data_IF_160516073549
#
_entry.id   IF_160516073549
#
_cell.length_a   1.000
_cell.length_b   1.000
_cell.length_c   1.000
_cell.angle_alpha   90.00
_cell.angle_beta   90.00
_cell.angle_gamma   90.00
#
_symmetry.space_group_name_H-M   'P 1'
#
loop_
_entity.id
_entity.type
_entity.pdbx_description
1 polymer ?
#
# COMPACT_ATOMS: atom_id res chain seq x y z
N UNK A 1 -13.22 -14.71 -24.92
CA UNK A 1 -12.92 -14.37 -23.73
C UNK A 1 -12.11 -13.71 -23.44
N UNK A 2 -12.50 -12.40 -23.06
CA UNK A 2 -11.36 -11.52 -23.10
C UNK A 2 -10.41 -11.43 -22.49
N UNK A 3 -9.33 -11.02 -22.48
CA UNK A 3 -8.15 -11.59 -21.79
C UNK A 3 -8.14 -10.44 -20.77
N UNK A 4 -8.44 -11.00 -19.50
CA UNK A 4 -8.84 -9.92 -18.28
C UNK A 4 -7.83 -9.41 -17.49
N UNK A 5 -7.08 -8.87 -18.28
CA UNK A 5 -5.86 -7.97 -17.15
C UNK A 5 -6.05 -7.40 -15.75
N UNK A 6 -6.77 -6.55 -16.58
CA UNK A 6 -7.80 -5.67 -14.79
C UNK A 6 -7.70 -6.78 -14.03
N UNK A 7 -8.87 -7.56 -14.47
CA UNK A 7 -9.13 -8.94 -13.37
C UNK A 7 -8.22 -9.35 -12.77
N UNK A 8 -7.07 -9.63 -13.42
CA UNK A 8 -6.18 -10.10 -12.43
C UNK A 8 -5.18 -8.91 -11.90
N UNK A 9 -4.95 -8.00 -12.55
CA UNK A 9 -4.13 -6.56 -11.16
C UNK A 9 -5.36 -6.77 -10.05
N UNK A 10 -6.25 -6.48 -10.27
CA UNK A 10 -7.10 -6.75 -9.34
C UNK A 10 -6.98 -7.82 -7.96
N UNK A 11 -7.32 -9.32 -8.90
CA UNK A 11 -6.69 -10.19 -8.16
C UNK A 11 -5.19 -9.81 -7.27
N UNK A 12 -4.54 -9.67 -7.97
CA UNK A 12 -2.87 -9.67 -7.45
C UNK A 12 -2.75 -8.58 -6.19
N UNK A 13 -3.41 -7.76 -6.35
CA UNK A 13 -4.01 -6.48 -5.30
C UNK A 13 -4.30 -6.94 -4.46
N UNK A 14 -5.53 -7.39 -4.52
CA UNK A 14 -6.56 -7.94 -3.10
C UNK A 14 -5.56 -9.22 -2.66
N UNK A 15 -4.82 -9.75 -2.85
CA UNK A 15 -4.45 -11.19 -2.61
C UNK A 15 -2.86 -10.43 -1.41
N UNK A 16 -2.55 -9.18 -2.57
CA UNK A 16 -1.33 -8.95 -1.57
C UNK A 16 -1.75 -7.60 -0.76
N UNK A 17 -3.10 -7.45 -0.47
CA UNK A 17 -3.62 -6.93 0.80
C UNK A 17 -3.85 -7.87 1.98
N UNK A 18 -4.40 -8.58 1.45
CA UNK A 18 -4.92 -10.13 2.31
C UNK A 18 -3.40 -10.34 3.41
N UNK A 19 -2.66 -10.57 2.36
CA UNK A 19 -0.99 -11.10 2.51
C UNK A 19 -0.19 -10.11 3.79
N UNK A 20 -1.01 -8.68 3.63
CA UNK A 20 0.31 -7.65 4.59
C UNK A 20 -0.71 -7.86 5.44
N UNK A 21 -1.74 -8.43 6.09
CA UNK A 21 -2.74 -8.74 6.92
C UNK A 21 -3.74 -8.05 7.03
N UNK A 22 -4.30 -7.68 6.39
CA UNK A 22 -6.00 -7.32 5.97
C UNK A 22 -7.01 -8.45 6.09
N UNK A 23 -8.06 -8.44 7.08
CA UNK A 23 -8.84 -9.54 7.27
C UNK A 23 -9.30 -9.96 6.00
N UNK A 24 -9.38 -10.76 5.57
CA UNK A 24 -10.42 -11.07 4.54
C UNK A 24 -11.91 -11.19 4.68
N UNK A 25 -12.55 -10.78 5.95
CA UNK A 25 -13.77 -10.52 5.99
C UNK A 25 -13.71 -9.03 5.42
N UNK A 26 -12.87 -8.50 5.87
CA UNK A 26 -13.11 -6.45 5.32
C UNK A 26 -12.94 -6.26 4.02
N UNK A 27 -11.74 -7.34 3.29
CA UNK A 27 -11.59 -7.31 1.68
C UNK A 27 -12.66 -8.26 1.02
N UNK A 28 -13.50 -9.02 1.17
CA UNK A 28 -14.84 -9.69 0.88
C UNK A 28 -15.34 -8.38 0.72
N UNK A 29 -16.14 -7.64 2.00
CA UNK A 29 -17.37 -6.17 2.03
C UNK A 29 -16.41 -4.94 0.87
N UNK A 30 -15.27 -4.99 0.81
CA UNK A 30 -14.78 -3.85 0.26
C UNK A 30 -14.97 -3.94 -1.60
N UNK A 31 -14.44 -5.19 -1.39
CA UNK A 31 -14.51 -6.20 -3.22
C UNK A 31 -15.79 -6.39 -3.58
N UNK A 32 -17.04 -6.24 -2.38
CA UNK A 32 -18.24 -6.93 -2.88
C UNK A 32 -18.02 -8.24 -3.72
N UNK A 33 -16.97 -9.49 -3.24
CA UNK A 33 -17.11 -10.41 -3.44
C UNK A 33 -16.78 -11.47 -2.19
N UNK A 34 -17.18 -12.77 -2.17
CA UNK A 34 -17.06 -13.63 -1.49
C UNK A 34 -15.68 -14.03 -0.64
N UNK A 35 -16.15 -14.29 0.79
CA UNK A 35 -14.62 -14.53 1.37
C UNK A 35 -13.93 -15.65 0.83
N UNK A 36 -14.14 -16.73 -0.15
CA UNK A 36 -14.09 -17.90 -0.18
C UNK A 36 -13.03 -17.58 -2.02
N UNK A 37 -13.61 -15.94 -2.43
CA UNK A 37 -13.00 -15.78 -3.40
C UNK A 37 -11.99 -14.82 -3.29
N UNK A 38 -11.76 -14.39 -2.21
CA UNK A 38 -10.17 -13.83 -1.93
C UNK A 38 -9.05 -14.85 -1.27
N UNK A 39 -10.12 -16.04 -0.70
CA UNK A 39 -8.55 -17.17 -0.11
C UNK A 39 -8.61 -17.97 -1.42
N UNK A 40 -9.21 -17.82 -2.63
CA UNK A 40 -8.37 -18.35 -3.69
C UNK A 40 -7.45 -17.42 -4.51
N UNK A 41 -8.09 -16.16 -4.45
CA UNK A 41 -7.18 -14.93 -4.73
C UNK A 41 -5.93 -14.92 -3.90
N UNK A 42 -5.41 -15.51 -3.49
CA UNK A 42 -4.31 -15.33 -1.94
C UNK A 42 -3.77 -16.79 -2.74
N UNK A 43 -4.37 -18.23 -3.02
CA UNK A 43 -3.96 -19.26 -3.73
C UNK A 43 -3.28 -18.98 -5.02
N UNK A 44 -3.90 -18.46 -5.54
CA UNK A 44 -3.17 -18.40 -7.19
C UNK A 44 -1.79 -17.19 -6.50
N UNK A 45 -1.81 -16.47 -5.87
CA UNK A 45 -1.02 -15.18 -5.68
C UNK A 45 0.37 -16.17 -4.88
N UNK A 46 0.47 -16.86 -4.55
CA UNK A 46 1.27 -17.90 -3.83
C UNK A 46 1.58 -19.10 -4.94
N UNK A 47 0.99 -19.14 -5.70
CA UNK A 47 1.12 -20.17 -6.79
C UNK A 47 2.06 -19.77 -7.87
N UNK A 48 1.67 -18.47 -8.66
CA UNK A 48 2.10 -17.87 -9.15
C UNK A 48 3.77 -16.84 -8.93
N UNK A 49 3.65 -16.41 -7.47
CA UNK A 49 4.85 -15.88 -7.16
C UNK A 49 5.68 -16.51 -6.28
N UNK A 50 5.46 -17.92 -6.26
CA UNK A 50 5.72 -18.92 -4.58
C UNK A 50 5.34 -18.10 -3.49
N UNK A 51 5.88 -18.73 -2.81
CA UNK A 51 5.41 -18.91 -1.56
C UNK A 51 5.97 -17.39 -0.44
N UNK A 52 7.33 -17.12 -0.85
CA UNK A 52 8.49 -16.26 -0.55
C UNK A 52 7.77 -14.80 -1.52
N UNK A 53 6.82 -14.87 -1.85
CA UNK A 53 6.25 -13.82 -2.41
C UNK A 53 5.47 -13.00 -1.23
N UNK A 54 5.50 -14.14 0.18
CA UNK A 54 5.29 -12.96 1.02
C UNK A 54 6.20 -12.79 1.46
N UNK A 55 5.84 -11.46 2.18
CA UNK A 55 8.09 -10.48 2.53
C UNK A 55 7.83 -11.24 4.10
N UNK A 56 8.50 -11.45 4.90
CA UNK A 56 9.26 -11.87 5.99
C UNK A 56 8.46 -10.88 7.15
N UNK A 57 8.45 -11.33 8.41
CA UNK A 57 8.19 -10.70 9.24
C UNK A 57 8.88 -9.64 9.46
N UNK A 58 10.06 -9.73 9.25
CA UNK A 58 11.38 -9.31 9.48
C UNK A 58 11.36 -8.20 8.46
N UNK A 59 11.44 -8.39 7.31
CA UNK A 59 11.11 -7.83 5.81
C UNK A 59 9.80 -6.50 6.53
N UNK A 60 8.68 -6.78 6.85
CA UNK A 60 7.14 -6.20 7.19
C UNK A 60 8.08 -5.00 8.26
N UNK A 61 8.96 -5.41 9.62
CA UNK A 61 9.03 -4.53 10.48
C UNK A 61 10.32 -3.79 9.59
N UNK A 62 11.01 -3.52 8.93
CA UNK A 62 11.86 -2.18 8.11
C UNK A 62 11.20 -1.67 7.22
N UNK A 63 10.47 -2.13 6.28
CA UNK A 63 9.68 -1.72 5.34
C UNK A 63 8.48 -0.30 6.03
N UNK A 64 7.91 -1.29 7.62
CA UNK A 64 7.44 -0.22 8.63
C UNK A 64 8.11 0.58 8.99
N UNK A 65 9.63 0.40 9.37
CA UNK A 65 10.27 1.82 9.63
C UNK A 65 10.53 2.92 8.74
N UNK A 66 10.96 2.08 7.92
CA UNK A 66 11.18 2.89 6.43
C UNK A 66 10.23 3.76 6.03
N UNK A 67 9.05 3.43 5.95
CA UNK A 67 7.86 4.24 5.65
C UNK A 67 7.82 5.38 7.09
N UNK A 68 7.90 4.62 8.23
CA UNK A 68 7.74 5.85 8.97
C UNK A 68 8.82 7.43 8.84
N UNK A 69 10.10 6.73 8.46
CA UNK A 69 11.16 7.47 8.31
C UNK A 69 10.91 8.60 6.80
N UNK A 70 10.21 8.32 6.33
CA UNK A 70 9.74 9.17 4.61
C UNK A 70 8.60 9.76 5.49
N UNK A 71 7.61 9.79 6.36
CA UNK A 71 6.38 10.19 7.17
C UNK A 71 7.12 11.31 7.92
N UNK A 72 8.17 11.48 8.62
CA UNK A 72 8.96 12.31 9.61
C UNK A 72 10.02 13.23 8.35
N UNK A 73 10.36 12.93 7.69
CA UNK A 73 11.10 13.83 6.55
C UNK A 73 10.39 14.55 5.45
N UNK A 74 9.26 14.49 5.18
CA UNK A 74 8.07 14.72 4.83
C UNK A 74 7.18 16.19 5.33
N UNK A 75 7.18 15.71 6.84
CA UNK A 75 6.86 16.51 7.97
C UNK A 75 7.87 17.75 8.06
N UNK A 76 8.92 17.10 7.81
CA UNK A 76 10.09 18.09 8.30
C UNK A 76 10.04 19.67 6.82
N UNK A 77 9.58 18.85 5.55
CA UNK A 77 10.08 19.40 4.54
C UNK A 77 9.01 20.57 4.73
N UNK A 78 7.30 19.68 4.63
CA UNK A 78 6.28 20.80 4.78
C UNK A 78 6.39 21.77 5.65
N UNK A 79 7.38 21.75 6.79
CA UNK A 79 7.81 23.00 8.17
C UNK A 79 8.48 23.95 7.08
N UNK A 80 9.57 23.45 7.12
CA UNK A 80 11.10 24.70 5.86
C UNK A 80 9.98 25.21 4.69
N UNK A 81 8.85 24.95 4.06
CA UNK A 81 8.47 24.73 2.88
C UNK A 81 7.62 26.25 3.39
N UNK A 82 6.77 26.16 4.36
CA UNK A 82 5.99 27.41 4.97
C UNK A 82 6.65 28.07 5.20
N UNK A 83 7.75 27.74 6.35
CA UNK A 83 8.89 28.96 6.93
C UNK A 83 9.69 30.05 5.44
N UNK A 84 9.73 29.03 3.93
CA UNK A 84 9.80 29.75 3.16
C UNK A 84 9.31 30.45 2.53
N UNK A 85 7.61 30.51 2.48
CA UNK A 85 6.75 30.82 2.14
C UNK A 85 6.54 32.00 2.82
N UNK A 86 6.36 31.95 3.79
CA UNK A 86 6.00 33.58 5.16
C UNK A 86 7.22 34.10 4.53
N UNK A 87 8.55 34.07 4.37
CA UNK A 87 9.80 34.89 4.25
C UNK A 87 9.38 35.64 3.10
N UNK A 88 9.22 34.58 1.72
CA UNK A 88 8.65 35.33 0.70
C UNK A 88 7.69 36.32 0.70
N UNK A 89 6.22 35.89 1.53
CA UNK A 89 5.27 36.71 1.69
C UNK A 89 5.96 38.14 2.23
N UNK A 90 6.83 38.06 3.08
CA UNK A 90 7.19 38.95 4.13
C UNK A 90 7.97 40.30 2.63
N UNK A 91 9.00 39.13 2.04
CA UNK A 91 9.63 40.40 0.75
C UNK A 91 8.86 40.95 -0.05
N UNK A 92 7.77 40.85 -0.24
CA UNK A 92 6.81 41.11 -1.44
C UNK A 92 6.33 42.46 -1.11
N UNK A 93 5.71 42.23 0.25
CA UNK A 93 4.97 43.54 1.10
C UNK A 93 6.08 44.88 1.05
N UNK A 94 7.57 44.83 1.32
CA UNK A 94 8.62 45.83 0.92
C UNK A 94 8.52 46.46 -0.81
#
# INVERSE_FOLDING_TARGET
MKSNKLYDEQRIKVAQEAINGTKISFLARKYSVSPSTIANWVKFYKERFGEQATPSVSERIEDAKRVQELEDKMDTAIKLLGEKDLEIELLREL
#
